data_IF_669492152640
#
_entry.id   IF_669492152640
#
_cell.length_a   1.000
_cell.length_b   1.000
_cell.length_c   1.000
_cell.angle_alpha   90.00
_cell.angle_beta   90.00
_cell.angle_gamma   90.00
#
_symmetry.space_group_name_H-M   'P 1'
#
loop_
_entity.id
_entity.type
_entity.pdbx_description
1 polymer ?
#
# COMPACT_ATOMS: atom_id res chain seq x y z
N UNK A 1 -13.45 -5.97 -11.99
CA UNK A 1 -13.64 -5.21 -11.08
C UNK A 1 -13.02 -4.34 -11.17
N UNK A 2 -13.39 -3.14 -10.24
CA UNK A 2 -12.53 -1.38 -10.44
C UNK A 2 -11.65 -1.44 -9.67
N UNK A 3 -10.53 -1.83 -9.73
CA UNK A 3 -8.90 -1.60 -8.77
C UNK A 3 -8.92 -0.99 -7.49
N UNK A 4 -9.21 0.35 -7.58
CA UNK A 4 -9.75 1.56 -6.60
C UNK A 4 -10.99 0.94 -5.68
N UNK A 5 -12.21 0.46 -6.29
CA UNK A 5 -12.73 -0.29 -5.56
C UNK A 5 -12.69 -1.62 -4.68
N UNK A 6 -11.36 -1.90 -5.19
CA UNK A 6 -11.08 -3.13 -3.87
C UNK A 6 -10.26 -2.32 -2.91
N UNK A 7 -9.03 -1.67 -3.31
CA UNK A 7 -7.97 -1.16 -2.63
C UNK A 7 -9.55 -0.43 -1.41
N UNK A 8 -10.04 0.14 -1.51
CA UNK A 8 -11.37 1.15 -0.53
C UNK A 8 -11.95 -0.29 0.06
N UNK A 9 -12.17 -1.51 -0.02
CA UNK A 9 -12.74 -2.57 0.68
C UNK A 9 -11.29 -2.82 1.77
N UNK A 10 -10.18 -3.09 1.12
CA UNK A 10 -9.27 -3.40 2.03
C UNK A 10 -8.87 -2.30 3.39
N UNK A 11 -8.79 -0.89 2.48
CA UNK A 11 -8.97 0.64 3.55
C UNK A 11 -10.35 0.10 4.78
N UNK A 12 -11.31 0.03 4.13
CA UNK A 12 -12.73 0.16 5.15
C UNK A 12 -12.36 -1.15 6.43
N UNK A 13 -12.00 -2.44 6.31
CA UNK A 13 -11.44 -3.31 6.90
C UNK A 13 -10.10 -3.34 8.16
N UNK A 14 -9.46 -2.34 6.99
CA UNK A 14 -7.94 -1.34 8.16
C UNK A 14 -8.54 -0.72 9.10
N UNK A 15 -9.55 0.78 8.44
CA UNK A 15 -9.99 1.40 9.61
C UNK A 15 -11.04 0.52 10.77
N UNK A 16 -11.57 -0.23 10.48
CA UNK A 16 -12.33 -0.91 11.69
C UNK A 16 -11.16 -1.38 12.53
N UNK A 17 -10.12 -1.98 11.99
CA UNK A 17 -9.03 -2.49 12.95
C UNK A 17 -8.37 -1.49 13.78
N UNK A 18 -8.11 -0.52 13.70
CA UNK A 18 -7.68 0.73 14.19
C UNK A 18 -9.28 1.52 15.02
N UNK A 19 -9.81 0.94 14.60
CA UNK A 19 -11.30 1.69 15.96
C UNK A 19 -11.20 0.71 16.92
N UNK A 20 -10.96 -0.76 16.46
CA UNK A 20 -11.12 -2.03 17.75
C UNK A 20 -10.19 -1.69 18.76
N UNK A 21 -8.88 -1.15 18.25
CA UNK A 21 -7.29 -1.03 18.97
C UNK A 21 -7.70 -0.11 19.49
N UNK A 22 -8.25 1.18 19.43
CA UNK A 22 -8.79 2.70 20.66
C UNK A 22 -9.43 2.61 21.09
N UNK A 23 -10.36 1.62 20.97
CA UNK A 23 -11.54 1.02 22.18
C UNK A 23 -11.36 0.08 22.78
N UNK A 24 -10.32 -0.63 22.31
CA UNK A 24 -9.82 -1.60 23.60
C UNK A 24 -9.26 -1.42 24.76
N UNK A 25 -8.03 -0.69 25.34
CA UNK A 25 -7.77 -0.28 26.64
C UNK A 25 -7.39 0.93 26.56
N UNK A 26 -6.85 0.81 28.13
CA UNK A 26 -5.28 2.50 28.32
C UNK A 26 -4.18 1.43 28.81
N UNK A 27 -4.05 0.51 28.57
CA UNK A 27 -3.48 -0.61 29.37
C UNK A 27 -2.33 -0.66 27.84
N UNK A 28 -1.17 -0.05 28.36
CA UNK A 28 -0.11 0.47 27.24
C UNK A 28 0.64 -0.81 26.91
N UNK A 29 0.38 -2.29 27.58
CA UNK A 29 1.22 -3.13 26.79
C UNK A 29 -0.15 -4.07 25.84
N UNK A 30 -0.98 -3.66 26.12
CA UNK A 30 -2.33 -4.12 25.02
C UNK A 30 -2.07 -3.20 24.31
N UNK A 31 -1.56 -1.59 24.22
CA UNK A 31 -1.83 -0.78 23.06
C UNK A 31 -0.73 -0.97 21.89
N UNK A 32 0.78 -1.62 22.58
CA UNK A 32 1.73 -1.99 22.18
C UNK A 32 1.80 -3.47 21.08
N UNK A 33 1.14 -4.24 21.96
CA UNK A 33 0.49 -5.44 20.99
C UNK A 33 -0.51 -4.96 20.23
N UNK A 34 -1.16 -4.31 19.96
CA UNK A 34 -2.17 -3.62 18.91
C UNK A 34 -1.13 -3.07 17.79
N UNK A 35 -0.41 -2.44 18.58
CA UNK A 35 0.73 -1.74 17.37
C UNK A 35 1.35 -2.44 16.59
N UNK A 36 1.69 -3.51 16.72
CA UNK A 36 2.40 -4.80 16.38
C UNK A 36 1.41 -4.86 15.37
N UNK A 37 0.13 -5.52 15.93
CA UNK A 37 -0.37 -6.30 14.85
C UNK A 37 -1.24 -5.69 13.67
N UNK A 38 -1.37 -3.84 14.27
CA UNK A 38 -1.77 -3.23 12.76
C UNK A 38 -0.48 -2.66 11.93
N UNK A 39 0.59 -3.05 12.60
CA UNK A 39 1.93 -2.60 11.39
C UNK A 39 1.81 -3.74 10.44
N UNK A 40 1.41 -4.84 10.83
CA UNK A 40 1.68 -6.38 10.25
C UNK A 40 0.12 -5.71 8.85
N UNK A 41 -0.72 -5.46 9.27
CA UNK A 41 -2.38 -4.74 8.79
C UNK A 41 -1.94 -4.07 7.72
N UNK A 42 -1.25 -2.91 7.80
CA UNK A 42 -0.73 -2.11 7.31
C UNK A 42 -0.30 -2.19 6.16
N UNK A 43 1.29 -3.17 6.31
CA UNK A 43 2.44 -3.61 5.62
C UNK A 43 1.05 -4.62 4.50
N UNK A 44 0.56 -5.26 4.74
CA UNK A 44 -0.33 -6.40 4.26
C UNK A 44 -1.26 -5.39 3.33
N UNK A 45 -1.96 -4.40 3.77
CA UNK A 45 -2.66 -3.13 3.15
C UNK A 45 -1.92 -2.38 1.55
N UNK A 46 -0.83 -2.19 2.12
CA UNK A 46 0.47 -1.08 0.92
C UNK A 46 0.08 -2.97 -0.16
N UNK A 47 0.95 -4.03 0.12
CA UNK A 47 1.13 -4.48 -0.85
C UNK A 47 0.07 -4.84 -1.41
N UNK A 48 -1.19 -5.74 -1.16
CA UNK A 48 -2.23 -5.90 -1.45
C UNK A 48 -2.71 -5.00 -2.83
N UNK A 49 -3.07 -3.80 -2.44
CA UNK A 49 -3.34 -2.21 -2.87
C UNK A 49 -2.83 -2.14 -4.22
N UNK A 50 -1.39 -2.74 -4.00
CA UNK A 50 -0.22 -2.51 -5.41
C UNK A 50 -0.22 -3.58 -6.01
N UNK A 51 -0.63 -4.85 -5.18
CA UNK A 51 -0.65 -5.50 -6.47
C UNK A 51 -2.45 -5.78 -6.97
N UNK A 52 -3.46 -5.49 -6.38
CA UNK A 52 -4.67 -5.51 -7.32
C UNK A 52 -4.80 -4.15 -8.20
N UNK A 53 -4.12 -3.01 -8.08
CA UNK A 53 -3.38 -1.83 -8.62
C UNK A 53 -3.52 -2.27 -10.55
N UNK A 54 -2.06 -3.46 -9.64
CA UNK A 54 -1.59 -3.64 -11.31
C UNK A 54 -1.83 -4.64 -11.91
N UNK A 55 -2.96 -5.78 -11.25
CA UNK A 55 -3.79 -6.62 -11.95
C UNK A 55 -4.65 -6.30 -12.58
N UNK A 56 -5.30 -4.65 -11.73
CA UNK A 56 -6.58 -4.37 -12.77
C UNK A 56 -5.99 -3.59 -13.71
N UNK A 57 -4.94 -2.76 -14.03
CA UNK A 57 -4.49 -2.38 -15.40
C UNK A 57 -3.91 -3.26 -16.34
N UNK A 58 -3.47 -4.41 -16.00
CA UNK A 58 -3.31 -5.49 -16.99
C UNK A 58 -4.64 -6.46 -17.47
N UNK A 59 -5.32 -6.10 -16.86
CA UNK A 59 -6.67 -7.01 -16.93
C UNK A 59 -7.48 -6.02 -18.24
N UNK A 60 -7.33 -4.55 -17.91
CA UNK A 60 -8.05 -3.73 -19.08
C UNK A 60 -7.05 -3.00 -19.90
N UNK A 61 -5.79 -3.82 -20.24
CA UNK A 61 -5.49 -2.88 -21.29
C UNK A 61 -4.43 -4.11 -22.04
N UNK A 62 -4.56 -5.47 -21.83
CA UNK A 62 -3.82 -6.19 -22.24
C UNK A 62 -4.55 -7.68 -22.66
N UNK A 63 -4.42 -8.91 -23.42
CA UNK A 63 -4.94 -9.97 -23.85
C UNK A 63 -5.19 -10.68 -22.30
N UNK A 64 -6.13 -11.52 -22.17
CA UNK A 64 -6.33 -11.84 -20.70
C UNK A 64 -4.65 -13.01 -20.75
N UNK A 65 -3.96 -13.49 -21.56
CA UNK A 65 -3.29 -14.81 -21.17
C UNK A 65 -1.75 -13.57 -20.66
N UNK A 66 -1.72 -12.49 -21.35
CA UNK A 66 -1.19 -11.30 -20.70
C UNK A 66 -1.19 -10.81 -18.84
N UNK A 67 -2.64 -10.87 -18.74
CA UNK A 67 -2.55 -10.37 -17.46
C UNK A 67 -2.72 -11.59 -17.17
N UNK A 68 -2.85 -12.97 -16.73
CA UNK A 68 -2.71 -14.35 -16.30
C UNK A 68 -0.79 -14.23 -16.10
N UNK A 69 -0.70 -13.88 -16.67
CA UNK A 69 1.10 -14.09 -16.48
C UNK A 69 1.48 -12.92 -15.85
N UNK A 70 1.21 -11.73 -15.94
CA UNK A 70 0.93 -10.57 -14.43
C UNK A 70 0.88 -10.82 -13.01
N UNK A 71 -0.58 -11.65 -13.01
CA UNK A 71 -1.07 -12.11 -11.74
C UNK A 71 -0.28 -12.60 -11.36
N UNK A 72 0.04 -14.00 -12.27
CA UNK A 72 1.23 -15.40 -11.38
C UNK A 72 2.24 -14.40 -11.28
N UNK A 73 2.66 -12.96 -11.76
CA UNK A 73 4.03 -12.65 -11.45
C UNK A 73 4.13 -12.37 -9.58
N UNK A 74 3.14 -11.93 -9.79
CA UNK A 74 2.70 -10.80 -8.46
C UNK A 74 2.23 -11.49 -7.33
N UNK A 75 1.66 -13.36 -7.40
CA UNK A 75 1.65 -13.74 -6.02
C UNK A 75 2.88 -14.23 -5.51
N UNK A 76 4.23 -13.83 -5.59
CA UNK A 76 5.39 -14.02 -5.22
C UNK A 76 6.20 -12.32 -4.68
N UNK A 77 5.05 -11.36 -5.23
CA UNK A 77 5.84 -10.50 -4.95
C UNK A 77 5.68 -9.85 -3.60
N UNK A 78 6.41 -9.34 -2.69
CA UNK A 78 6.28 -8.67 -1.26
C UNK A 78 7.36 -8.35 -0.53
N UNK A 79 6.97 -7.82 0.37
CA UNK A 79 7.92 -6.58 0.96
C UNK A 79 8.03 -5.01 0.24
N UNK A 80 7.04 -4.75 -0.20
CA UNK A 80 6.92 -3.46 -0.76
C UNK A 80 7.99 -2.04 -0.59
N UNK A 81 8.93 -2.26 -0.33
CA UNK A 81 9.59 -0.89 -0.16
C UNK A 81 9.97 0.14 -1.39
N UNK A 82 10.11 1.28 -0.88
CA UNK A 82 9.98 2.42 -2.33
C UNK A 82 10.70 1.91 -3.53
N UNK A 83 11.64 1.63 -3.04
CA UNK A 83 12.62 0.91 -4.28
C UNK A 83 11.58 -0.23 -5.42
N UNK A 84 11.43 -1.06 -4.74
CA UNK A 84 10.79 -2.35 -4.97
C UNK A 84 9.23 -1.95 -5.70
N UNK A 85 8.98 -0.83 -5.22
CA UNK A 85 7.20 -0.33 -5.83
C UNK A 85 7.84 0.21 -7.32
N UNK A 86 8.89 1.15 -6.87
CA UNK A 86 9.47 1.53 -8.25
C UNK A 86 9.98 0.94 -9.37
N UNK A 87 10.36 -0.07 -8.88
CA UNK A 87 11.05 -1.31 -10.12
C UNK A 87 9.35 -1.59 -10.64
N UNK A 88 8.63 -2.14 -9.44
CA UNK A 88 7.49 -2.91 -10.26
C UNK A 88 6.46 -2.00 -11.55
N UNK A 89 6.45 -0.71 -11.00
CA UNK A 89 5.90 0.24 -12.12
C UNK A 89 6.68 -0.10 -12.95
N UNK A 90 7.66 0.64 -13.18
CA UNK A 90 9.00 0.84 -13.79
C UNK A 90 8.76 -0.20 -14.90
N UNK A 91 8.93 -1.94 -14.71
CA UNK A 91 8.33 -2.65 -15.53
C UNK A 91 7.82 -2.31 -16.80
N UNK A 92 6.68 -1.41 -16.52
CA UNK A 92 5.30 -0.90 -17.34
C UNK A 92 6.06 -0.23 -18.50
N UNK A 93 6.25 0.99 -17.19
CA UNK A 93 6.89 2.36 -17.92
C UNK A 93 8.05 3.16 -17.47
N UNK A 94 9.23 3.22 -18.28
CA UNK A 94 10.26 4.08 -17.81
C UNK A 94 9.65 5.42 -17.02
N UNK A 95 8.78 5.92 -17.49
CA UNK A 95 7.95 7.40 -17.13
C UNK A 95 7.09 6.88 -15.37
N UNK A 96 6.97 5.92 -15.41
CA UNK A 96 6.51 5.80 -13.77
C UNK A 96 7.58 5.10 -12.92
N UNK A 97 8.45 4.79 -13.17
CA UNK A 97 9.45 4.59 -12.64
C UNK A 97 9.86 6.08 -12.32
N UNK A 98 10.45 7.02 -12.61
CA UNK A 98 11.11 8.52 -12.90
C UNK A 98 9.70 9.34 -11.99
N UNK A 99 8.77 8.89 -11.89
CA UNK A 99 7.79 10.05 -11.09
C UNK A 99 7.39 9.21 -9.96
N UNK A 100 7.05 8.37 -9.85
CA UNK A 100 7.66 7.30 -8.27
C UNK A 100 8.80 7.51 -7.66
N UNK A 101 10.10 7.21 -8.36
CA UNK A 101 11.33 7.83 -7.52
C UNK A 101 11.41 9.68 -6.98
N UNK A 102 10.57 10.15 -7.61
CA UNK A 102 10.59 11.59 -7.31
C UNK A 102 9.82 11.88 -6.61
N UNK A 103 8.25 10.83 -6.65
CA UNK A 103 7.41 11.50 -5.08
C UNK A 103 7.56 10.63 -3.82
N UNK A 104 8.40 9.40 -3.95
CA UNK A 104 8.65 8.03 -2.74
C UNK A 104 10.01 8.94 -2.36
N UNK A 105 10.18 9.89 -1.83
CA UNK A 105 11.27 10.62 -1.34
C UNK A 105 11.15 10.85 0.02
N UNK A 106 12.08 11.80 0.85
CA UNK A 106 12.42 12.02 2.16
C UNK A 106 11.41 11.25 2.94
N UNK A 107 10.43 11.96 3.69
CA UNK A 107 9.45 11.29 4.95
C UNK A 107 8.57 10.05 4.29
N UNK A 108 7.72 10.67 3.10
CA UNK A 108 7.25 9.05 2.43
C UNK A 108 8.04 7.95 2.11
N UNK A 109 9.38 8.09 1.75
CA UNK A 109 10.64 7.05 2.01
C UNK A 109 10.66 6.37 2.97
N UNK A 110 10.91 7.38 4.13
CA UNK A 110 11.33 6.97 5.22
C UNK A 110 10.44 5.92 5.78
N UNK A 111 8.81 6.48 5.86
CA UNK A 111 8.06 5.96 6.31
C UNK A 111 7.54 4.22 5.71
N UNK A 112 7.50 4.16 4.42
CA UNK A 112 7.37 2.82 3.86
C UNK A 112 8.60 1.92 4.02
N UNK A 113 9.79 2.46 4.29
CA UNK A 113 10.83 1.42 4.38
C UNK A 113 11.04 0.81 5.74
N UNK A 114 10.11 1.81 6.41
CA UNK A 114 10.60 1.75 8.35
C UNK A 114 8.96 0.93 8.18
N UNK A 115 8.01 1.01 8.11
CA UNK A 115 6.88 0.30 8.03
C UNK A 115 6.98 -1.44 7.62
N UNK A 116 8.01 -1.76 6.56
CA UNK A 116 7.92 -3.19 6.02
C UNK A 116 9.27 -3.44 6.98
N UNK A 117 10.45 -2.74 6.92
CA UNK A 117 11.57 -3.31 7.72
C UNK A 117 10.59 -3.58 9.64
N UNK A 118 9.58 -3.11 10.21
CA UNK A 118 8.81 -3.13 11.30
C UNK A 118 8.02 -3.81 11.07
N UNK A 119 7.41 -4.71 10.15
CA UNK A 119 6.56 -5.83 9.74
C UNK A 119 7.11 -7.19 9.77
N UNK A 120 8.94 -6.85 8.93
CA UNK A 120 9.91 -7.79 9.24
C UNK A 120 10.19 -8.47 10.30
N UNK A 121 10.54 -7.56 10.88
CA UNK A 121 10.97 -8.08 12.74
C UNK A 121 10.12 -8.22 13.39
N UNK A 122 8.72 -7.91 13.06
CA UNK A 122 7.69 -8.26 14.20
C UNK A 122 7.25 -9.83 13.66
N UNK A 123 6.95 -9.96 12.59
CA UNK A 123 7.03 -11.70 12.20
C UNK A 123 7.82 -12.88 12.28
N UNK A 124 9.42 -12.10 12.28
CA UNK A 124 10.76 -12.62 13.08
C UNK A 124 10.54 -13.14 14.51
N UNK A 125 9.73 -12.50 15.27
CA UNK A 125 9.27 -12.34 16.41
C UNK A 125 10.34 -11.56 17.64
N UNK A 126 11.10 -10.39 17.10
CA UNK A 126 12.08 -9.95 17.74
C UNK A 126 11.28 -8.93 18.32
N UNK A 127 12.10 -8.31 19.60
CA UNK A 127 11.75 -7.09 20.45
C UNK A 127 11.74 -5.97 19.03
N UNK A 128 10.40 -5.39 19.55
CA UNK A 128 10.34 -4.01 18.53
C UNK A 128 9.49 -2.96 19.49
N UNK A 129 10.08 -1.61 19.95
CA UNK A 129 9.16 -0.42 20.28
C UNK A 129 8.44 -0.18 18.90
N UNK A 130 7.15 0.11 19.24
CA UNK A 130 6.06 0.73 18.52
C UNK A 130 4.88 1.42 18.99
N UNK A 131 4.45 2.33 18.27
CA UNK A 131 2.86 2.77 18.80
C UNK A 131 2.07 2.96 18.33
N UNK A 132 0.74 2.84 18.81
CA UNK A 132 -0.50 3.68 17.74
C UNK A 132 -0.62 4.56 17.37
N UNK A 133 0.36 5.69 17.67
CA UNK A 133 0.23 6.90 16.90
C UNK A 133 1.27 6.85 15.92
N UNK A 134 2.67 5.90 16.38
CA UNK A 134 3.26 5.95 15.06
C UNK A 134 2.84 5.41 14.03
N UNK A 135 2.22 3.66 14.24
CA UNK A 135 1.43 3.24 13.10
C UNK A 135 0.38 3.62 12.23
N UNK A 136 -0.57 5.11 13.30
CA UNK A 136 -1.47 5.40 12.32
C UNK A 136 -0.77 6.13 11.21
N UNK A 137 -0.01 7.24 12.39
CA UNK A 137 0.81 7.67 10.44
C UNK A 137 1.67 7.17 9.49
N UNK A 138 1.77 5.65 9.67
CA UNK A 138 2.46 5.14 8.44
C UNK A 138 1.44 5.16 7.61
N UNK A 139 0.05 4.47 8.15
CA UNK A 139 -1.11 4.27 7.56
C UNK A 139 -1.23 5.47 6.39
N UNK A 140 -1.53 6.37 7.01
CA UNK A 140 -2.04 7.98 6.42
C UNK A 140 -0.90 7.92 4.98
N UNK A 141 0.50 7.99 5.71
CA UNK A 141 1.26 8.18 4.05
C UNK A 141 0.83 6.60 3.81
N UNK A 142 0.69 5.74 3.56
CA UNK A 142 0.53 4.08 3.28
C UNK A 142 -0.80 4.98 1.73
N UNK A 143 -1.87 5.03 2.70
CA UNK A 143 -3.09 5.87 1.98
C UNK A 143 -2.58 6.74 0.80
N UNK A 144 -1.99 7.83 0.98
CA UNK A 144 -1.49 8.78 0.12
C UNK A 144 -0.40 8.56 -0.86
N UNK A 145 0.26 7.14 -0.44
CA UNK A 145 0.92 6.32 -1.72
C UNK A 145 0.35 5.87 -2.48
N UNK A 146 -0.57 5.20 -2.17
CA UNK A 146 -1.81 4.09 -2.72
C UNK A 146 -2.29 4.87 -3.73
N UNK A 147 -3.32 5.68 -3.43
CA UNK A 147 -3.91 6.97 -3.94
C UNK A 147 -2.90 7.70 -4.93
N UNK A 148 -2.04 7.81 -4.96
CA UNK A 148 -0.86 8.11 -5.91
C UNK A 148 -0.75 7.56 -7.09
N UNK A 149 -0.48 6.11 -6.33
CA UNK A 149 0.03 4.91 -7.69
C UNK A 149 -1.61 4.40 -8.33
N UNK A 150 -2.34 4.80 -7.76
CA UNK A 150 -3.73 4.58 -8.42
C UNK A 150 -4.05 5.70 -9.25
N UNK A 151 -3.59 7.54 -9.05
CA UNK A 151 -3.48 7.85 -9.89
C UNK A 151 -2.84 7.96 -11.61
N UNK A 152 -1.48 6.82 -11.13
CA UNK A 152 -0.85 6.85 -12.12
C UNK A 152 -1.19 5.48 -13.24
N UNK A 153 -1.96 4.91 -12.77
CA UNK A 153 -2.63 3.16 -13.53
C UNK A 153 -4.04 3.60 -14.10
N UNK A 154 -4.75 4.08 -13.32
CA UNK A 154 -6.14 4.53 -13.84
C UNK A 154 -6.16 6.54 -13.34
N UNK A 155 -5.69 7.22 -14.35
CA UNK A 155 -6.19 8.61 -14.34
C UNK A 155 -7.27 9.27 -13.90
N UNK A 156 -7.83 9.68 -12.65
CA UNK A 156 -8.82 10.18 -13.28
C UNK A 156 -9.59 11.30 -14.64
N UNK A 157 -10.20 10.56 -15.21
CA UNK A 157 -10.26 11.14 -16.49
C UNK A 157 -10.87 13.55 -15.88
N UNK A 158 -10.19 13.85 -16.96
CA UNK A 158 -10.13 15.07 -16.51
C UNK A 158 -12.21 15.13 -16.75
N UNK A 159 -12.54 15.81 -15.40
CA UNK A 159 -14.15 15.95 -15.90
C UNK A 159 -13.99 17.03 -17.11
N UNK A 160 -15.07 16.69 -18.28
CA UNK A 160 -15.17 17.38 -19.51
C UNK A 160 -15.59 19.07 -18.88
N UNK A 161 -14.27 19.06 -19.47
CA UNK A 161 -14.75 20.77 -19.38
C UNK A 161 -15.66 21.28 -20.60
N UNK A 162 -16.77 21.90 -20.16
CA UNK A 162 -17.78 21.86 -21.01
C UNK A 162 -17.12 22.75 -21.99
N UNK A 163 -17.20 22.01 -23.25
CA UNK A 163 -17.15 23.19 -24.59
C UNK A 163 -18.72 23.78 -24.44
N UNK A 164 -18.80 25.09 -24.63
CA UNK A 164 -19.38 26.04 -25.20
C UNK A 164 -18.87 25.95 -26.30
#
# INVERSE_FOLDING_TARGET
>A
MNGRAKVHSLQKRLDAAFARAIASSSDLEVQSDYAKYLCVLVSGFLENAITELIVYYAQNRSAPEVSNFVEKQLDHWTNPNTEKIAQLFGQFSSDWFKVITSQLVDEKKDCINSLVSLRHKIAHGESVGTSLSQIKKYYKTVQDVVEFLSDIVDPRSPTSQIRF
#
